data_IF_124190090707
#
_entry.id   IF_124190090707
#
_cell.length_a   1.000
_cell.length_b   1.000
_cell.length_c   1.000
_cell.angle_alpha   90.00
_cell.angle_beta   90.00
_cell.angle_gamma   90.00
#
_symmetry.space_group_name_H-M   'P 1'
#
loop_
_entity.id
_entity.type
_entity.pdbx_description
1 polymer ?
#
# COMPACT_ATOMS: atom_id res chain seq x y z
N UNK A 1 -1.02 -18.57 -19.26
CA UNK A 1 -0.23 -18.19 -18.64
C UNK A 1 -1.11 -17.87 -17.11
N UNK A 2 -0.76 -18.85 -15.65
CA UNK A 2 -1.96 -18.26 -14.45
C UNK A 2 -1.54 -17.39 -14.26
N UNK A 3 -2.64 -16.22 -14.20
CA UNK A 3 -2.29 -14.73 -13.86
C UNK A 3 -3.28 -14.93 -11.96
N UNK A 4 -1.69 -14.31 -11.78
CA UNK A 4 -1.82 -14.54 -10.09
C UNK A 4 -2.55 -13.82 -9.51
N UNK A 5 -3.52 -13.89 -8.95
CA UNK A 5 -4.01 -12.56 -7.79
C UNK A 5 -3.86 -12.53 -6.72
N UNK A 6 -3.42 -11.13 -6.41
CA UNK A 6 -2.88 -10.66 -5.45
C UNK A 6 -3.69 -9.29 -4.88
N UNK A 7 -3.71 -9.71 -3.18
CA UNK A 7 -4.47 -8.52 -2.33
C UNK A 7 -3.37 -7.68 -1.85
N UNK A 8 -3.35 -6.20 -2.15
CA UNK A 8 -2.28 -5.54 -1.53
C UNK A 8 -3.28 -4.19 -0.62
N UNK A 9 -3.07 -4.29 0.70
CA UNK A 9 -3.55 -2.97 1.58
C UNK A 9 -2.33 -2.29 2.10
N UNK A 10 -1.98 -0.88 1.74
CA UNK A 10 -1.05 -0.46 2.06
C UNK A 10 -1.64 1.25 2.59
N UNK A 11 -0.99 1.48 3.77
CA UNK A 11 -1.09 2.67 4.01
C UNK A 11 0.81 3.73 4.38
N UNK A 12 0.12 4.82 4.96
CA UNK A 12 1.31 5.62 4.98
C UNK A 12 1.20 6.27 6.67
N UNK A 13 2.07 6.88 7.55
CA UNK A 13 2.08 7.73 8.34
C UNK A 13 3.41 8.60 8.59
N UNK A 14 3.36 9.61 8.72
CA UNK A 14 4.35 10.63 9.23
C UNK A 14 4.31 10.98 10.40
N UNK A 15 5.50 10.74 11.47
CA UNK A 15 5.16 11.73 12.76
C UNK A 15 5.20 13.04 13.14
N UNK A 16 4.50 13.72 13.61
CA UNK A 16 4.33 15.05 13.69
C UNK A 16 3.23 16.17 13.84
N UNK A 17 2.70 17.11 14.30
CA UNK A 17 1.66 17.53 14.13
C UNK A 17 1.52 18.95 13.01
N UNK A 18 2.74 19.05 12.28
CA UNK A 18 2.85 20.29 11.04
C UNK A 18 3.29 19.36 9.31
N UNK A 19 2.26 19.30 9.22
CA UNK A 19 1.80 18.40 7.37
C UNK A 19 2.61 19.41 6.48
N UNK A 20 3.09 20.74 7.04
CA UNK A 20 4.00 21.21 5.99
C UNK A 20 5.46 21.07 5.94
N UNK A 21 6.09 20.25 6.84
CA UNK A 21 7.37 20.00 6.86
C UNK A 21 7.39 18.25 6.67
N UNK A 22 8.39 18.14 6.77
CA UNK A 22 9.29 16.43 6.70
C UNK A 22 8.85 16.29 7.88
N UNK A 23 8.76 15.19 8.32
CA UNK A 23 9.18 14.08 9.56
C UNK A 23 9.65 12.76 9.18
N UNK A 24 9.38 12.38 10.09
CA UNK A 24 9.79 10.79 10.49
C UNK A 24 8.46 9.98 9.84
N UNK A 25 8.91 9.29 8.96
CA UNK A 25 7.40 9.01 8.29
C UNK A 25 7.74 7.28 7.95
N UNK A 26 6.96 6.81 7.32
CA UNK A 26 6.94 5.10 7.50
C UNK A 26 5.27 4.54 6.89
N UNK A 27 5.76 3.87 5.31
CA UNK A 27 4.77 2.84 4.67
C UNK A 27 4.60 1.34 5.12
N UNK A 28 3.62 0.80 4.86
CA UNK A 28 3.55 -0.38 4.93
C UNK A 28 2.10 -1.08 3.94
N UNK A 29 2.56 -2.34 3.76
CA UNK A 29 1.77 -3.15 2.87
C UNK A 29 1.50 -4.03 3.51
N UNK A 30 0.37 -4.56 3.81
CA UNK A 30 -0.19 -6.17 3.46
C UNK A 30 -0.24 -6.39 2.19
N UNK A 31 0.18 -8.05 2.20
CA UNK A 31 -0.14 -8.96 0.83
C UNK A 31 -0.17 -9.72 0.84
N UNK A 32 -1.26 -10.24 -0.14
CA UNK A 32 -1.98 -11.63 0.38
C UNK A 32 -2.27 -12.11 -1.00
N UNK A 33 -1.93 -13.22 -1.01
CA UNK A 33 -2.65 -14.07 -2.32
C UNK A 33 -2.43 -15.55 -1.95
N UNK A 34 -3.71 -16.15 -2.85
CA UNK A 34 -3.64 -17.73 -2.65
C UNK A 34 -2.91 -18.75 -2.26
N UNK A 35 -2.96 -19.54 -1.44
CA UNK A 35 -1.89 -20.50 -1.37
C UNK A 35 -2.84 -21.94 -1.18
N UNK A 36 -3.10 -22.52 -2.39
CA UNK A 36 -4.03 -23.91 -2.02
C UNK A 36 -5.27 -23.34 -1.39
N UNK A 37 -5.82 -23.89 -0.39
CA UNK A 37 -7.30 -24.30 -0.01
C UNK A 37 -6.97 -23.05 1.17
N UNK A 38 -5.71 -22.38 1.53
CA UNK A 38 -4.77 -20.83 2.13
C UNK A 38 -5.07 -19.82 1.80
N UNK A 39 -4.82 -18.72 2.74
CA UNK A 39 -4.00 -17.39 2.29
C UNK A 39 -2.82 -17.25 2.52
N UNK A 40 -1.63 -16.99 1.80
CA UNK A 40 -0.61 -16.65 2.56
C UNK A 40 -0.57 -15.15 2.54
N UNK A 41 0.29 -14.50 3.93
CA UNK A 41 -0.05 -13.45 3.83
C UNK A 41 1.66 -12.89 4.23
N UNK A 42 1.88 -11.69 3.39
CA UNK A 42 3.23 -10.90 4.10
C UNK A 42 3.29 -9.55 4.24
N UNK A 43 4.22 -8.84 5.05
CA UNK A 43 4.24 -7.51 5.44
C UNK A 43 5.37 -6.95 4.77
N UNK A 44 5.10 -5.82 4.05
CA UNK A 44 6.36 -5.35 3.63
C UNK A 44 6.16 -3.35 4.45
N UNK A 45 7.53 -3.33 4.78
CA UNK A 45 7.27 -1.75 5.10
C UNK A 45 8.99 -0.99 5.13
N UNK A 46 8.67 0.26 5.15
CA UNK A 46 10.09 1.18 4.86
C UNK A 46 9.66 1.75 5.83
N UNK A 47 10.68 2.95 6.37
CA UNK A 47 10.94 4.28 6.98
C UNK A 47 12.06 5.34 6.37
N UNK A 48 11.45 6.66 6.17
CA UNK A 48 12.39 7.76 6.10
C UNK A 48 12.24 8.63 7.37
N UNK A 49 13.52 9.16 8.29
CA UNK A 49 13.76 10.33 8.89
C UNK A 49 13.29 11.45 8.16
N UNK A 50 13.15 11.80 7.32
CA UNK A 50 12.50 13.16 6.85
C UNK A 50 11.69 13.09 5.31
N UNK A 51 10.35 12.85 5.33
CA UNK A 51 9.71 12.61 4.32
C UNK A 51 8.13 13.14 4.87
N UNK A 52 7.31 12.83 3.50
CA UNK A 52 5.75 13.57 3.77
C UNK A 52 5.06 12.35 3.24
N UNK A 53 3.86 12.38 3.93
CA UNK A 53 2.80 11.21 3.50
C UNK A 53 2.42 11.10 2.39
N UNK A 54 2.15 11.79 1.41
CA UNK A 54 2.38 11.38 -0.04
C UNK A 54 3.79 10.90 -0.56
N UNK A 55 4.87 11.45 -0.23
CA UNK A 55 6.46 10.82 -0.71
C UNK A 55 5.83 9.13 -0.29
N UNK A 56 5.52 8.27 1.01
CA UNK A 56 5.49 7.18 1.82
C UNK A 56 4.72 6.65 0.78
N UNK A 57 3.51 7.18 0.33
CA UNK A 57 2.50 6.51 0.06
C UNK A 57 2.94 5.96 -1.63
N UNK A 58 3.27 7.20 -2.41
CA UNK A 58 4.32 6.49 -3.84
C UNK A 58 5.12 5.43 -3.64
N UNK A 59 6.40 5.93 -2.44
CA UNK A 59 7.73 5.33 -2.25
C UNK A 59 6.39 3.65 -1.44
N UNK A 60 5.29 3.34 -0.96
CA UNK A 60 5.57 1.94 -0.27
C UNK A 60 4.42 1.42 -1.56
N UNK A 61 4.00 2.03 -2.34
CA UNK A 61 3.38 1.82 -3.34
C UNK A 61 4.18 1.07 -4.72
N UNK A 62 5.17 1.38 -5.16
CA UNK A 62 6.39 1.24 -6.10
C UNK A 62 6.95 0.02 -4.97
N UNK A 63 7.45 0.03 -4.32
CA UNK A 63 7.92 -1.04 -3.26
C UNK A 63 7.28 -2.45 -3.46
N UNK A 64 5.87 -2.09 -3.28
CA UNK A 64 5.35 -3.71 -3.21
C UNK A 64 5.18 -4.19 -4.43
N UNK A 65 4.87 -3.04 -5.63
CA UNK A 65 4.87 -3.72 -7.05
C UNK A 65 6.16 -4.31 -7.17
N UNK A 66 7.62 -3.80 -7.05
CA UNK A 66 8.35 -3.95 -7.26
C UNK A 66 8.86 -5.50 -6.65
N UNK A 67 8.32 -5.73 -5.45
CA UNK A 67 8.20 -7.07 -4.69
C UNK A 67 7.17 -8.11 -5.36
N UNK A 68 6.09 -7.66 -5.63
CA UNK A 68 5.46 -8.26 -6.57
C UNK A 68 5.90 -9.27 -7.91
N UNK A 69 6.46 -7.95 -8.49
CA UNK A 69 7.17 -8.03 -9.87
C UNK A 69 8.23 -9.11 -9.57
N UNK A 70 8.93 -9.21 -8.40
CA UNK A 70 10.07 -10.24 -8.13
C UNK A 70 9.60 -11.67 -7.53
N UNK A 71 8.16 -11.71 -7.19
CA UNK A 71 8.02 -12.60 -6.89
C UNK A 71 6.88 -13.62 -8.15
N UNK A 72 6.18 -13.04 -9.02
CA UNK A 72 5.05 -13.44 -9.64
C UNK A 72 5.24 -12.78 -11.24
N UNK A 73 6.10 -12.05 -11.64
CA UNK A 73 6.72 -11.65 -12.85
C UNK A 73 5.63 -10.35 -13.38
N UNK A 74 4.65 -11.19 -13.24
CA UNK A 74 2.97 -10.27 -13.64
C UNK A 74 2.06 -11.32 -12.76
N UNK A 75 1.11 -10.04 -12.55
CA UNK A 75 -0.29 -10.41 -11.27
C UNK A 75 -1.29 -9.52 -11.61
N UNK A 76 -2.12 -9.87 -11.51
CA UNK A 76 -3.80 -9.26 -11.23
C UNK A 76 -3.55 -8.40 -9.88
N UNK A 77 -3.76 -7.08 -9.32
CA UNK A 77 -3.42 -6.64 -8.29
C UNK A 77 -4.03 -5.50 -8.06
N UNK A 78 -5.32 -6.28 -6.78
CA UNK A 78 -5.76 -5.45 -5.93
C UNK A 78 -5.44 -4.28 -5.36
N UNK A 79 -4.62 -3.43 -5.80
CA UNK A 79 -4.27 -1.88 -4.53
C UNK A 79 -5.34 -1.12 -3.79
N UNK A 80 -6.05 -1.38 -2.34
CA UNK A 80 -6.16 -0.83 -1.76
C UNK A 80 -5.28 0.05 -0.66
N UNK A 81 -6.05 1.27 -0.84
CA UNK A 81 -4.98 2.52 0.11
C UNK A 81 -6.45 3.87 0.27
N UNK A 82 -6.21 4.23 1.44
CA UNK A 82 -6.61 5.32 2.05
C UNK A 82 -6.10 6.48 0.98
N UNK A 83 -5.00 6.48 0.66
CA UNK A 83 -4.20 7.91 0.07
C UNK A 83 -5.10 8.14 -1.27
N UNK A 84 -6.30 8.89 -1.09
CA UNK A 84 -6.89 9.60 -2.21
C UNK A 84 -5.45 10.34 -3.16
N UNK A 85 -4.39 11.09 -3.11
CA UNK A 85 -3.38 10.87 -3.63
C UNK A 85 -2.59 9.92 -4.66
N UNK A 86 -2.65 8.72 -4.00
CA UNK A 86 -2.32 7.91 -4.76
C UNK A 86 -3.30 7.28 -5.68
N UNK A 87 -4.59 7.00 -4.90
CA UNK A 87 -5.81 6.18 -5.98
C UNK A 87 -5.81 7.06 -6.89
N UNK A 88 -6.01 8.42 -7.21
CA UNK A 88 -6.32 9.24 -7.71
C UNK A 88 -5.50 9.73 -8.61
N UNK A 89 -4.33 9.64 -8.16
CA UNK A 89 -3.00 10.29 -9.27
C UNK A 89 -2.76 8.93 -10.14
N UNK A 90 -3.02 7.69 -9.59
CA UNK A 90 -3.05 6.09 -10.43
C UNK A 90 -4.01 5.96 -11.21
N UNK A 91 -5.33 6.08 -11.19
CA UNK A 91 -6.51 5.58 -11.52
C UNK A 91 -6.95 7.11 -12.74
N UNK A 92 -6.93 8.14 -12.27
CA UNK A 92 -7.53 9.44 -12.57
C UNK A 92 -6.34 10.09 -13.44
N UNK A 93 -5.13 10.62 -12.65
CA UNK A 93 -4.84 12.06 -13.08
C UNK A 93 -3.03 11.45 -13.88
N UNK A 94 -2.30 10.35 -13.79
CA UNK A 94 -1.75 9.89 -14.48
C UNK A 94 -1.63 9.98 -15.95
N UNK A 95 -2.70 9.74 -16.76
CA UNK A 95 -2.71 9.80 -18.12
C UNK A 95 -2.64 11.26 -19.03
N UNK A 96 -3.30 11.84 -17.82
CA UNK A 96 -3.29 13.53 -18.57
C UNK A 96 -1.77 13.87 -17.73
N UNK A 97 -1.44 13.24 -16.89
CA UNK A 97 0.23 13.77 -16.55
C UNK A 97 1.12 13.35 -17.87
N UNK A 98 0.99 12.20 -18.04
CA UNK A 98 1.96 11.51 -19.37
C UNK A 98 1.99 11.98 -20.55
N UNK A 99 0.73 12.28 -21.06
CA UNK A 99 0.36 13.18 -22.11
C UNK A 99 1.57 14.88 -21.89
N UNK A 100 1.16 14.90 -20.86
CA UNK A 100 2.38 15.80 -20.98
C UNK A 100 3.56 16.22 -20.49
N UNK A 101 4.04 15.29 -21.03
CA UNK A 101 5.62 14.64 -20.20
C UNK A 101 5.61 14.83 -18.88
N UNK A 102 4.74 14.31 -17.76
CA UNK A 102 4.72 14.14 -16.39
C UNK A 102 5.25 16.10 -15.85
N UNK A 103 4.21 16.52 -16.25
CA UNK A 103 3.70 18.16 -15.97
C UNK A 103 2.32 17.83 -15.84
N UNK A 104 1.74 19.30 -14.62
CA UNK A 104 0.64 19.90 -14.28
C UNK A 104 0.14 21.05 -15.17
N UNK A 105 -1.29 20.98 -15.70
CA UNK A 105 -1.18 22.90 -16.42
C UNK A 105 -0.75 23.84 -15.80
N UNK A 106 -0.93 23.86 -14.32
CA UNK A 106 -0.09 25.27 -13.88
C UNK A 106 1.47 25.34 -13.42
N UNK A 107 2.05 24.22 -13.79
CA UNK A 107 3.62 24.37 -13.54
C UNK A 107 4.05 22.83 -13.02
N UNK A 108 5.03 22.21 -12.55
CA UNK A 108 5.82 21.01 -12.17
C UNK A 108 5.08 20.17 -11.16
N UNK A 109 5.00 19.12 -11.38
CA UNK A 109 4.45 18.10 -11.03
C UNK A 109 5.52 17.72 -9.91
N UNK A 110 4.82 17.64 -8.68
CA UNK A 110 5.27 17.38 -7.62
C UNK A 110 5.44 16.00 -7.16
N UNK A 111 6.32 15.42 -6.40
CA UNK A 111 6.77 13.98 -6.57
C UNK A 111 6.66 13.15 -8.16
N UNK A 112 6.98 14.36 -9.20
CA UNK A 112 6.90 13.75 -11.03
C UNK A 112 8.18 12.38 -11.00
N UNK A 113 9.13 12.35 -10.07
CA UNK A 113 10.01 11.18 -10.48
C UNK A 113 9.71 9.51 -9.54
N UNK A 114 8.98 9.82 -8.80
CA UNK A 114 7.89 8.26 -7.69
C UNK A 114 6.82 8.38 -8.82
N UNK A 115 6.15 9.17 -9.20
CA UNK A 115 5.15 9.24 -10.43
C UNK A 115 5.34 8.41 -11.84
N UNK A 116 6.59 8.68 -12.09
CA UNK A 116 7.03 8.14 -13.46
C UNK A 116 7.46 6.68 -12.78
N UNK A 117 8.04 6.41 -11.49
CA UNK A 117 8.52 5.12 -11.01
C UNK A 117 7.33 4.28 -10.91
N UNK A 118 6.46 4.77 -10.40
CA UNK A 118 5.14 4.32 -9.59
C UNK A 118 4.24 3.33 -10.97
N UNK A 119 4.64 4.44 -12.45
CA UNK A 119 3.62 4.08 -13.78
C UNK A 119 4.57 3.07 -14.46
N UNK A 120 5.78 3.08 -14.30
CA UNK A 120 6.62 1.69 -15.18
C UNK A 120 6.56 0.72 -14.69
N UNK A 121 6.37 0.50 -12.77
CA UNK A 121 6.55 -0.79 -12.09
C UNK A 121 4.72 -1.09 -12.71
N UNK A 122 3.79 0.07 -11.98
CA UNK A 122 2.71 -0.82 -12.47
C UNK A 122 2.05 -1.07 -14.17
N UNK A 123 2.58 -1.06 -14.77
CA UNK A 123 2.73 -1.37 -16.01
C UNK A 123 3.18 -2.55 -16.41
N UNK A 124 3.86 -3.09 -15.60
CA UNK A 124 3.92 -4.76 -15.31
C UNK A 124 3.48 -5.72 -14.74
N UNK A 125 1.60 -4.89 -14.34
CA UNK A 125 1.09 -5.87 -13.88
C UNK A 125 -0.41 -5.27 -14.46
N UNK A 126 -1.62 -6.18 -13.99
CA UNK A 126 -3.17 -4.97 -14.34
C UNK A 126 -3.34 -5.11 -12.91
N UNK A 127 -3.57 -3.52 -12.96
CA UNK A 127 -3.36 -2.89 -10.96
C UNK A 127 -5.09 -2.47 -11.11
N UNK A 128 -5.83 -2.67 -9.99
CA UNK A 128 -6.80 -2.51 -9.61
C UNK A 128 -7.30 -1.51 -8.63
N UNK A 129 -7.00 -0.48 -8.88
CA UNK A 129 -6.95 0.93 -7.50
C UNK A 129 -8.09 0.81 -6.65
N UNK A 130 -7.78 0.77 -5.87
CA UNK A 130 -9.60 1.29 -4.47
C UNK A 130 -9.26 1.88 -3.55
N UNK A 131 -9.61 2.86 -3.65
CA UNK A 131 -9.71 3.68 -2.55
C UNK A 131 -10.32 3.50 -1.38
N UNK A 132 -10.01 3.81 -0.04
CA UNK A 132 -10.96 3.12 1.24
C UNK A 132 -10.64 4.34 2.05
N UNK A 133 -12.04 4.74 2.71
CA UNK A 133 -12.00 5.66 4.33
C UNK A 133 -10.87 5.64 4.71
N UNK A 134 -9.87 5.96 5.33
CA UNK A 134 -8.97 6.09 6.66
C UNK A 134 -9.95 6.23 7.95
N UNK A 135 -9.39 5.47 8.89
CA UNK A 135 -10.36 5.46 10.34
C UNK A 135 -11.30 5.20 10.11
N UNK A 136 -12.08 3.94 9.30
CA UNK A 136 -13.61 3.63 8.93
C UNK A 136 -13.59 2.44 9.81
N UNK A 137 -12.65 1.64 10.08
CA UNK A 137 -12.98 -0.28 10.40
C UNK A 137 -12.53 -0.67 9.13
N UNK A 138 -11.75 -0.47 8.08
CA UNK A 138 -11.56 -1.26 7.08
C UNK A 138 -10.04 -1.81 7.78
N UNK A 139 -10.45 -3.33 8.52
CA UNK A 139 -9.55 -4.12 9.48
C UNK A 139 -7.74 -4.19 9.24
N UNK A 140 -7.85 -4.24 7.35
CA UNK A 140 -6.53 -4.57 6.88
C UNK A 140 -5.62 -3.59 6.33
N UNK A 141 -6.75 -2.49 6.15
CA UNK A 141 -5.86 -1.06 5.82
C UNK A 141 -5.55 -0.17 7.37
N UNK A 142 -6.08 -0.79 8.35
CA UNK A 142 -6.34 -0.42 9.91
C UNK A 142 -4.65 -1.18 10.39
N UNK A 143 -4.64 -2.34 10.10
CA UNK A 143 -3.54 -3.25 10.12
C UNK A 143 -2.17 -2.31 9.53
N UNK A 144 -2.35 -2.21 7.95
CA UNK A 144 -1.01 -1.64 7.58
C UNK A 144 -0.80 -0.35 8.27
N UNK A 145 -1.87 0.91 8.62
CA UNK A 145 -1.88 1.87 9.21
C UNK A 145 -0.93 1.68 10.57
N UNK A 146 -0.76 0.19 11.24
CA UNK A 146 -0.09 0.35 12.64
C UNK A 146 0.98 0.05 12.69
N UNK A 147 1.34 -0.75 10.89
CA UNK A 147 2.58 -1.17 10.77
C UNK A 147 3.31 0.37 10.59
N UNK A 148 2.97 1.01 9.57
CA UNK A 148 3.08 2.31 9.16
C UNK A 148 3.80 2.81 9.88
N UNK A 149 2.78 3.13 11.18
CA UNK A 149 3.04 4.20 12.37
C UNK A 149 4.28 3.65 13.30
N UNK A 150 4.33 1.96 12.82
CA UNK A 150 5.40 1.55 13.86
C UNK A 150 7.12 1.67 13.11
N UNK A 151 7.02 1.50 12.07
CA UNK A 151 8.22 1.63 11.05
C UNK A 151 8.12 3.29 11.04
N UNK A 152 7.61 4.09 10.99
CA UNK A 152 8.14 5.44 11.22
C UNK A 152 8.41 6.05 12.34
N UNK A 153 8.17 5.69 14.16
CA UNK A 153 8.54 5.67 14.88
C UNK A 153 9.88 5.14 15.60
N UNK A 154 9.91 4.13 14.91
CA UNK A 154 11.26 2.84 15.17
C UNK A 154 12.47 2.97 14.26
N UNK A 155 11.74 4.29 12.75
CA UNK A 155 12.70 4.08 11.94
C UNK A 155 13.43 2.64 11.52
N UNK A 156 12.84 1.71 11.22
CA UNK A 156 12.96 0.07 10.96
C UNK A 156 12.34 -0.37 9.18
N UNK A 157 12.96 -1.33 8.61
CA UNK A 157 12.69 -1.80 7.08
C UNK A 157 12.77 -3.20 7.41
N UNK A 158 11.87 -3.38 6.70
CA UNK A 158 11.39 -4.77 6.55
C UNK A 158 12.39 -5.62 5.94
N UNK A 159 13.51 -5.04 4.96
CA UNK A 159 14.15 -5.65 3.71
C UNK A 159 13.54 -6.34 3.10
N UNK A 160 12.17 -6.57 2.54
CA UNK A 160 11.74 -7.31 2.17
C UNK A 160 10.27 -7.72 2.03
N UNK A 161 10.19 -8.76 1.90
CA UNK A 161 8.21 -9.71 2.32
C UNK A 161 8.69 -10.19 3.39
N UNK A 162 8.16 -10.04 4.53
CA UNK A 162 8.41 -10.81 5.71
C UNK A 162 7.32 -11.60 6.27
N UNK A 163 6.90 -12.99 6.75
CA UNK A 163 5.70 -13.78 7.38
C UNK A 163 4.71 -12.08 8.09
N UNK A 164 3.74 -12.21 7.89
CA UNK A 164 2.61 -11.50 8.20
C UNK A 164 2.61 -11.42 9.87
N UNK A 165 2.50 -10.29 10.56
CA UNK A 165 1.95 -10.47 11.63
C UNK A 165 -0.18 -9.88 12.15
N UNK A 166 -0.40 -9.89 10.94
CA UNK A 166 -1.89 -9.84 10.80
C UNK A 166 -2.87 -10.68 11.36
N UNK A 167 -2.37 -12.13 11.47
CA UNK A 167 -3.67 -13.02 12.03
C UNK A 167 -3.31 -12.51 13.84
N UNK A 168 -1.70 -12.56 14.04
CA UNK A 168 -1.65 -11.99 15.57
C UNK A 168 -2.44 -11.04 15.93
N UNK A 169 -2.26 -9.58 15.00
CA UNK A 169 -2.52 -8.58 15.41
C UNK A 169 -4.46 -8.31 15.19
N UNK A 170 -5.21 -9.35 14.79
CA UNK A 170 -6.35 -9.35 14.56
C UNK A 170 -6.84 -10.05 15.94
N UNK A 171 -6.08 -11.22 16.80
CA UNK A 171 -6.71 -11.72 17.52
C UNK A 171 -6.06 -10.66 18.57
N UNK A 172 -5.60 -10.16 18.59
CA UNK A 172 -4.72 -8.88 19.58
C UNK A 172 -6.47 -7.92 19.89
N UNK A 173 -6.54 -7.31 18.38
CA UNK A 173 -8.13 -6.58 17.99
C UNK A 173 -9.48 -7.38 19.05
N UNK A 174 -9.44 -8.29 18.42
CA UNK A 174 -10.62 -9.49 18.94
C UNK A 174 -10.90 -9.36 20.07
N UNK A 175 -10.13 -9.55 21.01
CA UNK A 175 -9.51 -9.88 22.37
C UNK A 175 -9.96 -8.21 23.31
N UNK A 176 -9.63 -7.19 22.61
CA UNK A 176 -10.04 -6.06 22.79
C UNK A 176 -11.87 -5.92 22.20
N UNK A 177 -12.94 -6.55 21.78
CA UNK A 177 -13.80 -6.43 21.53
C UNK A 177 -14.19 -5.89 20.12
N UNK A 178 -12.76 -5.93 19.25
CA UNK A 178 -12.53 -5.52 17.99
C UNK A 178 -13.04 -6.01 16.64
N UNK A 179 -13.33 -6.03 15.56
CA UNK A 179 -13.32 -7.04 14.32
C UNK A 179 -14.14 -8.87 15.03
N UNK A 180 -14.24 -8.70 15.75
CA UNK A 180 -15.25 -10.07 15.87
C UNK A 180 -15.53 -10.84 14.89
N UNK A 181 -16.77 -10.51 13.72
CA UNK A 181 -17.13 -11.19 13.18
C UNK A 181 -16.17 -11.04 11.67
N UNK A 182 -14.68 -10.41 11.77
CA UNK A 182 -14.62 -9.85 10.88
C UNK A 182 -13.75 -11.27 9.75
N UNK A 183 -14.15 -11.61 8.30
CA UNK A 183 -13.07 -12.71 8.44
C UNK A 183 -12.12 -12.24 7.35
N UNK A 184 -11.04 -13.06 7.95
CA UNK A 184 -9.87 -12.18 7.21
C UNK A 184 -9.38 -12.76 5.63
N UNK A 185 -9.86 -14.14 5.35
CA UNK A 185 -10.11 -14.69 4.00
C UNK A 185 -11.27 -14.15 2.95
N UNK A 186 -12.56 -13.70 3.35
CA UNK A 186 -13.46 -13.05 2.43
C UNK A 186 -13.20 -12.43 1.24
N UNK A 187 -12.09 -11.74 1.43
CA UNK A 187 -12.06 -10.63 0.02
C UNK A 187 -11.05 -11.19 -1.05
N UNK A 188 -10.19 -12.17 -0.70
CA UNK A 188 -10.06 -13.43 -1.97
C UNK A 188 -10.28 -14.45 -1.90
N UNK A 189 -11.78 -14.69 -1.49
CA UNK A 189 -12.66 -15.77 -1.92
C UNK A 189 -13.81 -15.22 -3.16
N UNK A 190 -14.06 -14.05 -2.48
CA UNK A 190 -15.16 -13.12 -3.40
C UNK A 190 -14.32 -13.12 -4.79
N UNK A 191 -13.38 -13.51 -5.61
CA UNK A 191 -12.60 -12.51 -6.42
C UNK A 191 -13.78 -12.28 -8.03
N UNK A 192 -13.95 -11.15 -7.60
CA UNK A 192 -14.82 -10.53 -8.56
C UNK A 192 -14.34 -10.70 -10.00
#
# INVERSE_FOLDING_TARGET
>A
MTEHFVLVHADESCLGNDSTKPSRGGNAALIEAPAGDSVARWDFFECSPQTTNNKMALAGAIAALEWIRRQWRHAHVRFVSDSEYLIKGMSEWRKDWEARGWRRKTGALENAELWQKLAQVTDMHTVDWRWVRGHNEHVKNEYANAVAIRAADQQERSNGLIPSGFDTWLAQQRARGKFVDFDPDKELHERA
#
